data_IF_170294138668
#
_entry.id   IF_170294138668
#
_cell.length_a   1.000
_cell.length_b   1.000
_cell.length_c   1.000
_cell.angle_alpha   90.00
_cell.angle_beta   90.00
_cell.angle_gamma   90.00
#
_symmetry.space_group_name_H-M   'P 1'
#
loop_
_entity.id
_entity.type
_entity.pdbx_description
1 polymer ?
#
# COMPACT_ATOMS: atom_id res chain seq x y z
N UNK A 1 -12.31 -5.30 -16.26
CA UNK A 1 -12.56 -5.07 -15.10
C UNK A 1 -11.23 -4.05 -14.67
N UNK A 2 -11.34 -3.00 -13.69
CA UNK A 2 -10.00 -2.06 -13.59
C UNK A 2 -9.29 -2.52 -12.54
N UNK A 3 -8.02 -3.33 -13.18
CA UNK A 3 -6.60 -3.82 -12.31
C UNK A 3 -6.59 -2.79 -11.46
N UNK A 4 -6.47 -3.30 -9.84
CA UNK A 4 -6.00 -2.10 -9.08
C UNK A 4 -4.43 -2.82 -8.65
N UNK A 5 -3.69 -1.72 -9.81
CA UNK A 5 -2.09 -2.28 -9.89
C UNK A 5 -1.56 -1.86 -8.45
N UNK A 6 -1.93 -1.56 -7.48
CA UNK A 6 -1.37 -1.21 -6.21
C UNK A 6 -2.28 -1.61 -5.06
N UNK A 7 -1.32 -2.75 -4.10
CA UNK A 7 -1.96 -3.17 -2.68
C UNK A 7 -1.29 -2.59 -1.57
N UNK A 8 -2.09 -2.03 -0.92
CA UNK A 8 -1.82 -1.50 0.38
C UNK A 8 -2.21 -2.35 1.60
N UNK A 9 -0.55 -3.46 2.04
CA UNK A 9 -0.74 -3.37 3.06
C UNK A 9 -0.77 -2.68 4.92
N UNK A 10 -2.09 -3.10 5.47
CA UNK A 10 -2.19 -2.36 6.69
C UNK A 10 -2.63 -3.00 7.91
N UNK A 11 -2.16 -2.39 9.05
CA UNK A 11 -3.35 -3.33 10.40
C UNK A 11 -3.33 -1.87 11.15
N UNK A 12 -3.74 -2.33 12.27
CA UNK A 12 -4.49 -1.48 13.53
C UNK A 12 -3.28 -1.53 14.26
N UNK A 13 -3.79 -0.21 15.02
CA UNK A 13 -2.27 0.45 16.32
C UNK A 13 -0.98 0.79 15.46
N UNK A 14 -0.96 1.09 14.44
CA UNK A 14 0.47 1.23 13.29
C UNK A 14 0.37 2.77 13.19
N UNK A 15 1.00 3.24 13.67
CA UNK A 15 1.57 5.05 13.72
C UNK A 15 1.65 5.27 12.38
N UNK A 16 2.53 4.59 11.47
CA UNK A 16 3.12 4.83 10.12
C UNK A 16 2.13 4.57 9.25
N UNK A 17 0.93 3.65 9.25
CA UNK A 17 -0.57 3.07 8.18
C UNK A 17 -1.14 3.89 8.42
N UNK A 18 -1.20 4.75 9.81
CA UNK A 18 -1.95 6.43 9.92
C UNK A 18 -1.42 7.65 9.15
N UNK A 19 -0.47 7.49 9.39
CA UNK A 19 0.65 8.54 8.61
C UNK A 19 0.10 8.33 7.19
N UNK A 20 0.64 7.45 6.21
CA UNK A 20 0.22 6.84 5.07
C UNK A 20 -1.66 7.05 4.23
N UNK A 21 -2.09 6.65 5.82
CA UNK A 21 -3.40 6.76 5.22
C UNK A 21 -4.17 8.59 5.27
N UNK A 22 -3.28 9.34 6.00
CA UNK A 22 -3.29 11.03 6.26
C UNK A 22 -2.43 11.40 4.95
N UNK A 23 -2.01 10.53 4.51
CA UNK A 23 -0.90 10.89 2.84
C UNK A 23 -2.15 10.87 1.81
N UNK A 24 -2.77 9.61 1.52
CA UNK A 24 -4.12 9.33 0.59
C UNK A 24 -5.20 10.00 0.75
N UNK A 25 -5.86 10.14 2.02
CA UNK A 25 -6.84 10.63 2.00
C UNK A 25 -6.87 12.56 2.61
N UNK A 26 -5.19 12.90 2.01
CA UNK A 26 -5.48 14.49 1.83
C UNK A 26 -4.94 14.74 0.96
N UNK A 27 -3.11 15.08 0.75
CA UNK A 27 -2.77 15.57 -0.70
C UNK A 27 -2.47 14.79 -1.99
N UNK A 28 -3.18 13.29 -1.82
CA UNK A 28 -3.17 12.36 -2.70
C UNK A 28 -4.31 12.07 -2.81
N UNK A 29 -5.59 12.62 -2.64
CA UNK A 29 -7.31 12.16 -2.32
C UNK A 29 -7.69 12.00 -3.44
N UNK A 30 -8.29 10.88 -3.87
CA UNK A 30 -9.06 11.29 -5.34
C UNK A 30 -8.02 10.57 -6.58
N UNK A 31 -6.76 10.89 -6.46
CA UNK A 31 -5.65 10.63 -7.17
C UNK A 31 -5.14 9.06 -7.21
N UNK A 32 -5.58 8.37 -6.22
CA UNK A 32 -5.01 6.46 -6.82
C UNK A 32 -5.89 5.78 -5.88
N UNK A 33 -6.88 6.44 -5.68
CA UNK A 33 -8.12 5.46 -4.79
C UNK A 33 -8.70 3.99 -5.87
N UNK A 34 -8.68 4.44 -6.75
CA UNK A 34 -9.71 3.40 -8.08
C UNK A 34 -7.94 2.70 -8.10
N UNK A 35 -7.16 2.79 -7.94
CA UNK A 35 -5.76 1.84 -8.38
C UNK A 35 -4.96 1.40 -7.16
N UNK A 36 -5.43 1.47 -5.77
CA UNK A 36 -5.14 0.75 -4.41
C UNK A 36 -5.91 -0.26 -3.98
N UNK A 37 -5.69 -1.28 -4.00
CA UNK A 37 -6.31 -2.62 -2.70
C UNK A 37 -5.99 -2.15 -1.66
N UNK A 38 -6.73 -2.02 -0.46
CA UNK A 38 -6.43 -1.95 0.96
C UNK A 38 -6.79 -3.22 1.39
N UNK A 39 -5.87 -4.27 1.96
CA UNK A 39 -5.65 -5.05 2.82
C UNK A 39 -5.58 -4.80 4.31
N UNK A 40 -6.18 -5.04 4.78
CA UNK A 40 -6.14 -5.00 6.39
C UNK A 40 -6.36 -6.56 7.23
N UNK A 41 -5.00 -6.28 7.60
CA UNK A 41 -4.69 -7.88 8.50
C UNK A 41 -5.93 -8.11 9.30
N UNK A 42 -6.23 -6.89 10.15
CA UNK A 42 -7.50 -7.34 11.36
C UNK A 42 -8.64 -8.36 10.21
N UNK A 43 -8.76 -7.61 9.20
CA UNK A 43 -10.34 -8.22 8.33
C UNK A 43 -9.80 -9.20 7.25
N UNK A 44 -8.13 -9.23 6.75
CA UNK A 44 -8.05 -10.14 5.88
C UNK A 44 -7.41 -10.80 5.99
N UNK A 45 -7.00 -11.34 7.40
CA UNK A 45 -5.80 -11.97 8.01
C UNK A 45 -5.05 -13.08 6.86
N UNK A 46 -5.95 -13.86 6.17
CA UNK A 46 -5.78 -14.96 5.20
C UNK A 46 -4.50 -14.20 3.92
N UNK A 47 -5.19 -13.33 2.90
CA UNK A 47 -4.83 -12.63 2.42
C UNK A 47 -3.86 -11.74 2.57
N UNK A 48 -3.82 -11.30 3.94
CA UNK A 48 -2.51 -10.22 4.51
C UNK A 48 -1.37 -10.89 4.53
N UNK A 49 -1.48 -12.56 4.90
CA UNK A 49 -0.31 -13.20 5.07
C UNK A 49 0.31 -14.02 4.12
N UNK A 50 -0.97 -14.54 2.84
CA UNK A 50 -0.23 -14.36 1.32
C UNK A 50 0.65 -13.88 0.92
N UNK A 51 -0.12 -12.03 0.90
CA UNK A 51 1.02 -10.97 0.38
C UNK A 51 2.11 -10.76 0.98
N UNK A 52 2.09 -11.37 2.61
CA UNK A 52 3.38 -10.92 3.34
C UNK A 52 4.32 -12.14 2.98
N UNK A 53 3.79 -13.22 2.96
CA UNK A 53 5.51 -14.15 2.08
C UNK A 53 5.29 -14.34 1.13
N UNK A 54 4.18 -13.82 -0.08
CA UNK A 54 5.21 -13.87 -1.98
C UNK A 54 5.86 -12.68 -1.77
N UNK A 55 5.85 -11.50 -1.50
CA UNK A 55 6.48 -10.18 -1.37
C UNK A 55 7.16 -10.23 -0.36
N UNK A 56 7.43 -10.84 0.45
CA UNK A 56 8.52 -10.91 2.07
C UNK A 56 8.50 -9.79 2.44
N UNK A 57 7.55 -8.68 2.99
CA UNK A 57 6.76 -8.08 3.40
C UNK A 57 7.36 -8.59 5.38
N UNK A 58 8.19 -7.45 5.56
CA UNK A 58 8.57 -7.32 6.87
C UNK A 58 7.89 -6.61 8.44
N UNK A 59 7.53 -5.39 7.33
CA UNK A 59 6.88 -4.43 7.93
C UNK A 59 5.81 -3.33 7.98
N UNK A 60 4.69 -3.29 7.82
CA UNK A 60 3.49 -2.48 7.65
C UNK A 60 3.87 -0.83 8.26
N UNK A 61 3.30 0.05 7.19
CA UNK A 61 2.44 -0.36 6.09
C UNK A 61 3.79 -0.45 4.65
N UNK A 62 2.73 -1.27 3.79
CA UNK A 62 3.63 -1.69 2.61
C UNK A 62 2.60 -1.21 1.31
N UNK A 63 3.05 -0.58 0.39
CA UNK A 63 2.67 -0.75 -0.57
C UNK A 63 3.40 -1.68 -1.97
N UNK A 64 2.36 -2.10 -2.76
CA UNK A 64 2.79 -3.35 -3.41
C UNK A 64 2.01 -3.13 -4.75
N UNK A 65 3.15 -3.29 -5.74
CA UNK A 65 2.44 -3.03 -6.93
C UNK A 65 2.57 -4.30 -8.08
N UNK A 66 1.71 -4.94 -8.88
CA UNK A 66 1.67 -5.64 -9.79
C UNK A 66 2.75 -6.09 -10.44
N UNK A 67 3.29 -5.96 -10.28
CA UNK A 67 4.88 -6.30 -11.06
C UNK A 67 6.06 -6.87 -9.94
N UNK A 68 5.73 -6.50 -8.65
CA UNK A 68 6.48 -7.34 -7.46
C UNK A 68 7.69 -6.09 -6.94
N UNK A 69 7.32 -5.04 -7.06
CA UNK A 69 8.01 -3.49 -6.60
C UNK A 69 6.86 -3.42 -5.31
N UNK A 70 7.79 -2.96 -4.38
CA UNK A 70 7.36 -2.97 -2.84
C UNK A 70 8.14 -1.60 -2.23
N UNK A 71 6.94 -0.57 -1.46
CA UNK A 71 7.62 0.22 -0.64
C UNK A 71 7.08 -0.04 0.99
N UNK A 72 8.49 -0.33 1.51
CA UNK A 72 8.11 -0.75 2.97
C UNK A 72 8.13 0.17 3.75
N UNK A 73 8.40 1.55 3.53
CA UNK A 73 9.10 2.77 4.48
C UNK A 73 8.29 4.04 4.05
N UNK A 74 6.77 4.27 4.05
CA UNK A 74 6.21 5.32 3.39
C UNK A 74 6.18 6.71 4.53
N UNK A 75 7.60 7.14 5.23
CA UNK A 75 7.97 7.70 5.74
C UNK A 75 8.20 9.42 4.61
N UNK A 76 8.47 9.59 3.50
CA UNK A 76 7.33 10.66 2.64
C UNK A 76 6.66 10.87 1.68
N UNK A 77 5.96 12.00 1.84
CA UNK A 77 4.64 11.94 0.59
C UNK A 77 5.77 12.08 -0.74
N UNK A 78 6.20 12.62 -1.11
CA UNK A 78 7.14 12.17 -2.44
C UNK A 78 7.29 11.08 -2.97
N UNK A 79 7.99 10.03 -1.71
CA UNK A 79 8.21 8.70 -2.02
C UNK A 79 7.12 8.03 -2.39
N UNK A 80 5.81 8.21 -1.33
CA UNK A 80 4.54 7.36 -1.62
C UNK A 80 3.97 8.13 -3.61
N UNK A 81 4.24 8.99 -3.31
CA UNK A 81 3.57 9.46 -5.01
C UNK A 81 4.45 9.21 -5.68
N UNK A 82 5.56 8.99 -6.14
CA UNK A 82 6.17 9.00 -6.81
C UNK A 82 6.40 7.33 -7.54
N UNK A 83 6.06 6.18 -6.31
CA UNK A 83 5.91 4.74 -6.40
C UNK A 83 4.52 4.23 -7.12
N UNK A 84 3.42 5.66 -6.27
CA UNK A 84 1.87 5.18 -7.22
C UNK A 84 2.22 5.44 -8.48
N UNK A 85 3.01 6.76 -9.07
CA UNK A 85 2.80 6.80 -10.72
C UNK A 85 3.73 6.07 -11.06
N UNK A 86 4.76 4.96 -10.58
CA UNK A 86 5.64 4.05 -11.36
C UNK A 86 4.09 3.20 -12.22
N UNK A 87 4.43 3.39 -13.55
CA UNK A 87 4.17 2.01 -14.50
C UNK A 87 5.16 1.20 -13.70
N UNK A 88 4.73 -0.58 -14.21
CA UNK A 88 5.46 -1.24 -14.28
C UNK A 88 6.16 -1.15 -15.52
N UNK A 89 7.88 -1.04 -15.98
CA UNK A 89 8.89 -1.06 -17.29
C UNK A 89 9.01 -2.85 -17.14
#
# INVERSE_FOLDING_TARGET
>A
MTERPFVLLTQDACPNCERLKKMLSGPLKGAFDDRIEVIHRQTSAERFSELVQIHRIQSVPALIHTSGATLLQTSGLGEVQRFLMSEAE
#
